data_IF_022300775168
#
_entry.id   IF_022300775168
#
_cell.length_a   1.000
_cell.length_b   1.000
_cell.length_c   1.000
_cell.angle_alpha   90.00
_cell.angle_beta   90.00
_cell.angle_gamma   90.00
#
_symmetry.space_group_name_H-M   'P 1'
#
loop_
_entity.id
_entity.type
_entity.pdbx_description
1 polymer ?
#
# COMPACT_ATOMS: atom_id res chain seq x y z
N UNK A 1 13.00 67.69 31.94
CA UNK A 1 11.83 67.02 31.47
C UNK A 1 11.89 65.85 30.48
N UNK A 2 13.21 66.21 29.92
CA UNK A 2 13.69 64.73 28.86
C UNK A 2 14.07 63.40 28.85
N UNK A 3 14.36 63.37 31.04
CA UNK A 3 14.90 61.98 31.46
C UNK A 3 13.53 61.17 31.40
N UNK A 4 12.74 61.72 31.74
CA UNK A 4 11.10 61.18 31.98
C UNK A 4 10.22 60.80 30.65
N UNK A 5 10.69 61.25 29.64
CA UNK A 5 10.27 60.98 28.46
C UNK A 5 10.68 59.83 27.82
N UNK A 6 12.12 59.97 28.35
CA UNK A 6 13.02 58.73 27.78
C UNK A 6 12.84 57.32 28.19
N UNK A 7 12.60 57.56 29.93
CA UNK A 7 12.09 56.57 30.25
C UNK A 7 10.74 55.96 30.11
N UNK A 8 9.84 57.12 29.50
CA UNK A 8 8.64 56.41 29.34
C UNK A 8 8.08 55.45 27.62
N UNK A 9 9.11 56.01 27.13
CA UNK A 9 9.57 55.22 25.74
C UNK A 9 10.22 54.09 25.63
N UNK A 10 11.44 53.55 26.52
CA UNK A 10 11.86 52.52 27.14
C UNK A 10 10.82 51.60 27.44
N UNK A 11 10.21 51.69 28.88
CA UNK A 11 8.95 51.30 29.36
C UNK A 11 8.32 50.93 28.13
N UNK A 12 7.76 51.43 27.41
CA UNK A 12 6.24 50.74 26.25
C UNK A 12 7.31 50.24 24.96
N UNK A 13 8.50 50.72 24.60
CA UNK A 13 9.13 49.66 23.92
C UNK A 13 9.85 48.05 24.17
N UNK A 14 9.55 48.29 25.60
CA UNK A 14 10.38 46.55 25.82
C UNK A 14 9.61 45.64 25.87
N UNK A 15 8.03 46.11 25.94
CA UNK A 15 6.73 44.55 25.48
C UNK A 15 6.83 44.74 24.08
N UNK A 16 7.10 45.62 23.22
CA UNK A 16 6.65 45.42 21.83
C UNK A 16 7.99 44.40 21.32
N UNK A 17 9.28 44.95 21.92
CA UNK A 17 10.31 44.26 21.75
C UNK A 17 10.52 42.64 22.04
N UNK A 18 10.05 42.56 23.31
CA UNK A 18 9.51 41.06 24.05
C UNK A 18 8.89 40.32 22.99
N UNK A 19 7.55 40.37 22.35
CA UNK A 19 6.55 40.15 21.94
C UNK A 19 7.18 40.06 20.28
N UNK A 20 7.39 40.88 19.68
CA UNK A 20 8.65 40.58 18.46
C UNK A 20 9.61 39.69 18.31
N UNK A 21 10.64 39.60 19.67
CA UNK A 21 11.54 38.63 19.38
C UNK A 21 11.08 37.53 19.66
N UNK A 22 9.91 37.43 20.52
CA UNK A 22 9.41 35.55 20.64
C UNK A 22 8.38 35.47 19.42
N UNK A 23 7.99 36.58 18.86
CA UNK A 23 7.47 36.20 17.28
C UNK A 23 8.54 35.79 16.62
N UNK A 24 9.71 36.48 16.47
CA UNK A 24 10.63 35.82 15.68
C UNK A 24 11.62 34.74 16.00
N UNK A 25 11.44 34.43 17.47
CA UNK A 25 11.81 33.22 18.04
C UNK A 25 11.19 32.09 17.41
N UNK A 26 10.05 31.83 17.53
CA UNK A 26 8.81 31.09 17.33
C UNK A 26 8.99 30.64 15.36
N UNK A 27 8.95 32.01 14.18
CA UNK A 27 9.22 31.97 13.08
C UNK A 27 10.27 30.85 12.75
N UNK A 28 11.45 31.10 13.52
CA UNK A 28 13.22 30.90 13.50
C UNK A 28 12.57 29.17 13.73
N UNK A 29 12.59 29.07 15.03
CA UNK A 29 11.97 27.96 15.35
C UNK A 29 11.48 26.81 14.57
N UNK A 30 10.06 26.80 13.94
CA UNK A 30 9.55 26.45 13.26
C UNK A 30 10.04 26.11 12.21
N UNK A 31 10.70 27.06 11.31
CA UNK A 31 11.16 26.81 10.11
C UNK A 31 12.37 25.76 10.51
N UNK A 32 13.37 26.15 11.55
CA UNK A 32 14.34 24.73 11.48
C UNK A 32 13.80 23.43 11.83
N UNK A 33 12.27 23.23 12.81
CA UNK A 33 12.21 22.37 12.77
C UNK A 33 11.09 21.53 11.83
N UNK A 34 10.02 22.09 11.26
CA UNK A 34 9.26 21.57 10.59
C UNK A 34 9.78 21.43 9.05
N UNK A 35 11.27 22.43 8.40
CA UNK A 35 11.58 21.38 7.44
C UNK A 35 12.95 20.24 7.46
N UNK A 36 13.01 19.78 8.39
CA UNK A 36 13.73 18.40 8.86
C UNK A 36 12.66 17.57 8.27
N UNK A 37 13.12 16.16 8.05
CA UNK A 37 12.99 15.67 7.19
C UNK A 37 12.45 14.21 8.46
N UNK A 38 13.52 14.25 9.83
CA UNK A 38 13.03 13.56 10.66
C UNK A 38 11.87 14.26 11.58
N UNK A 39 11.61 15.07 11.44
CA UNK A 39 10.32 15.41 12.20
C UNK A 39 8.90 15.09 11.45
N UNK A 40 9.15 14.83 10.14
CA UNK A 40 7.85 13.77 9.93
C UNK A 40 7.97 12.38 9.82
N UNK A 41 9.13 12.20 9.52
CA UNK A 41 9.28 10.47 9.85
C UNK A 41 8.61 10.04 10.95
N UNK A 42 9.62 10.47 12.27
CA UNK A 42 9.32 10.96 13.52
C UNK A 42 7.88 10.38 14.08
N UNK A 43 6.90 11.62 13.49
CA UNK A 43 5.60 12.00 13.40
C UNK A 43 4.83 11.18 12.73
N UNK A 44 5.01 10.33 11.57
CA UNK A 44 4.64 9.08 10.99
C UNK A 44 4.62 7.78 11.33
N UNK A 45 5.54 7.81 12.29
CA UNK A 45 5.82 6.32 13.16
C UNK A 45 5.00 6.97 14.77
N UNK A 46 5.07 7.68 15.00
CA UNK A 46 4.30 7.98 15.87
C UNK A 46 2.64 7.96 15.82
N UNK A 47 2.37 8.13 14.95
CA UNK A 47 0.89 8.43 14.61
C UNK A 47 0.26 7.01 13.96
N UNK A 48 1.54 6.14 14.04
CA UNK A 48 1.08 4.77 13.37
C UNK A 48 0.70 5.29 12.40
N UNK A 49 0.72 5.72 11.34
CA UNK A 49 0.76 5.97 9.86
C UNK A 49 0.71 4.86 8.73
N UNK A 50 1.67 3.83 9.14
CA UNK A 50 2.29 2.87 8.81
C UNK A 50 1.44 1.72 9.15
N UNK A 51 0.58 1.74 10.62
CA UNK A 51 -0.42 0.56 10.56
C UNK A 51 -1.58 1.20 9.87
N UNK A 52 -1.99 2.17 10.21
CA UNK A 52 -3.16 2.50 9.70
C UNK A 52 -3.27 2.29 8.06
N UNK A 53 -2.04 2.76 7.42
CA UNK A 53 -2.46 1.52 5.79
C UNK A 53 -2.96 0.96 6.02
N UNK A 54 -2.30 -0.19 6.63
CA UNK A 54 -2.29 -1.73 6.40
C UNK A 54 -3.41 -1.96 6.73
N UNK A 55 -4.14 -1.66 8.20
CA UNK A 55 -5.52 -2.06 8.43
C UNK A 55 -6.74 -1.08 8.15
N UNK A 56 -6.58 0.18 7.54
CA UNK A 56 -7.59 0.71 7.20
C UNK A 56 -7.90 1.23 5.79
N UNK A 57 -6.24 1.81 5.10
CA UNK A 57 -6.41 2.37 4.32
C UNK A 57 -6.03 1.38 2.38
N UNK A 58 -5.27 0.52 2.84
CA UNK A 58 -5.01 -0.85 1.99
C UNK A 58 -6.85 -1.53 1.94
N UNK A 59 -7.20 -2.19 2.58
CA UNK A 59 -8.43 -2.67 2.21
C UNK A 59 -9.22 -1.69 1.79
N UNK A 60 -9.83 -0.89 1.98
CA UNK A 60 -10.31 0.34 1.64
C UNK A 60 -10.05 0.51 0.25
N UNK A 61 -8.35 0.96 -0.41
CA UNK A 61 -8.65 1.36 -1.50
C UNK A 61 -8.63 -0.11 -2.59
N UNK A 62 -8.35 -1.09 -2.52
CA UNK A 62 -8.67 -2.48 -2.56
C UNK A 62 -10.40 -2.90 -2.85
N UNK A 63 -11.08 -2.33 -1.79
CA UNK A 63 -12.64 -2.55 -2.01
C UNK A 63 -12.87 -1.53 -3.08
N UNK A 64 -12.53 -0.31 -2.98
CA UNK A 64 -12.91 1.01 -4.01
C UNK A 64 -12.47 0.87 -5.57
N UNK A 65 -11.42 -0.30 -5.27
CA UNK A 65 -10.77 -0.58 -7.20
C UNK A 65 -11.52 -0.76 -7.67
N UNK A 66 -12.85 -1.57 -7.49
CA UNK A 66 -13.88 -2.77 -8.03
C UNK A 66 -13.19 -3.66 -8.10
N UNK A 67 -11.91 -4.28 -8.12
CA UNK A 67 -11.52 -5.47 -8.63
C UNK A 67 -12.64 -6.83 -7.45
N UNK A 68 -13.32 -7.14 -8.51
CA UNK A 68 -14.08 -8.56 -7.35
C UNK A 68 -13.12 -9.37 -6.95
N UNK A 69 -12.66 -9.46 -6.00
CA UNK A 69 -11.70 -10.48 -5.60
C UNK A 69 -12.03 -11.75 -5.77
N UNK A 70 -13.75 -11.80 -5.10
CA UNK A 70 -14.15 -13.63 -5.56
C UNK A 70 -14.48 -13.83 -7.05
N UNK A 71 -14.39 -13.00 -7.94
CA UNK A 71 -14.24 -13.34 -9.11
C UNK A 71 -12.62 -14.03 -9.99
N UNK A 72 -11.83 -13.93 -9.06
CA UNK A 72 -10.27 -13.83 -9.21
C UNK A 72 -10.44 -15.51 -10.06
N UNK A 73 -9.31 -15.61 -11.00
CA UNK A 73 -9.09 -16.78 -11.28
C UNK A 73 -8.66 -17.86 -10.41
N UNK A 74 -8.59 -19.22 -10.53
CA UNK A 74 -8.07 -19.90 -9.62
C UNK A 74 -8.70 -20.46 -8.11
N UNK A 75 -9.75 -20.32 -8.29
CA UNK A 75 -11.11 -20.04 -7.31
C UNK A 75 -10.05 -20.15 -5.70
N UNK A 76 -9.37 -18.95 -5.61
CA UNK A 76 -9.03 -18.50 -4.85
C UNK A 76 -10.17 -17.26 -4.34
N UNK A 77 -10.58 -17.72 -2.51
CA UNK A 77 -11.65 -16.70 -1.89
C UNK A 77 -10.30 -15.69 -1.24
N UNK A 78 -10.46 -14.85 -1.70
CA UNK A 78 -9.70 -13.20 -1.32
C UNK A 78 -10.60 -12.45 -0.82
N UNK A 79 -10.66 -11.64 0.20
CA UNK A 79 -10.64 -10.50 0.88
C UNK A 79 -9.91 -9.14 0.77
N UNK A 80 -10.54 -8.10 1.00
CA UNK A 80 -9.58 -6.66 0.84
C UNK A 80 -8.64 -6.65 2.28
N UNK A 81 -9.19 -7.51 3.16
CA UNK A 81 -8.23 -7.35 4.06
C UNK A 81 -7.24 -8.55 4.42
N UNK A 82 -8.05 -9.70 3.55
CA UNK A 82 -6.46 -11.05 3.09
C UNK A 82 -5.26 -10.56 2.24
N UNK A 83 -5.92 -9.73 1.17
CA UNK A 83 -4.97 -8.61 0.02
C UNK A 83 -3.90 -7.78 1.07
N UNK A 84 -4.67 -7.43 1.92
CA UNK A 84 -3.66 -6.43 2.75
C UNK A 84 -3.06 -7.22 3.50
N UNK A 85 -3.41 -8.38 4.33
CA UNK A 85 -2.68 -9.10 5.35
C UNK A 85 -1.76 -9.81 4.30
N UNK A 86 -1.61 -10.28 2.99
CA UNK A 86 -0.60 -10.72 2.27
C UNK A 86 0.79 -9.32 2.15
N UNK A 87 -0.18 -8.68 2.08
CA UNK A 87 1.04 -7.42 1.48
C UNK A 87 1.81 -7.44 2.54
N UNK A 88 1.30 -7.04 3.92
CA UNK A 88 1.92 -6.88 5.15
C UNK A 88 2.97 -7.78 5.62
N UNK A 89 2.80 -8.98 4.98
CA UNK A 89 3.70 -10.54 5.21
C UNK A 89 5.22 -10.16 4.06
N UNK A 90 4.45 -9.63 2.80
CA UNK A 90 5.68 -9.46 2.05
C UNK A 90 6.64 -7.71 2.25
N UNK A 91 5.80 -6.64 2.59
CA UNK A 91 6.15 -5.60 2.89
C UNK A 91 5.35 -5.29 4.54
N UNK A 92 6.78 -5.20 5.59
CA UNK A 92 5.78 -5.33 7.08
C UNK A 92 6.02 -3.82 6.93
N UNK A 93 4.65 -3.16 8.05
CA UNK A 93 5.16 -2.00 8.25
C UNK A 93 6.59 -0.96 8.53
N UNK A 94 7.08 -2.24 9.76
CA UNK A 94 8.28 -1.34 9.82
C UNK A 94 9.47 -1.75 8.78
N UNK A 95 9.55 -2.68 7.57
CA UNK A 95 10.38 -2.28 7.21
C UNK A 95 9.72 -0.98 5.81
N UNK A 96 8.71 -0.70 5.81
CA UNK A 96 8.10 0.36 4.91
C UNK A 96 8.42 2.02 5.40
N UNK A 97 8.71 1.65 6.64
CA UNK A 97 9.14 3.31 7.73
C UNK A 97 10.55 3.03 7.53
N UNK A 98 11.56 2.16 7.45
CA UNK A 98 12.52 2.07 6.73
C UNK A 98 13.34 2.33 5.86
N UNK A 99 12.35 2.41 4.85
CA UNK A 99 12.45 2.39 3.52
C UNK A 99 11.83 3.57 2.86
N UNK A 100 10.98 4.16 3.57
CA UNK A 100 10.36 5.19 3.11
C UNK A 100 10.95 6.42 3.57
N UNK A 101 10.97 6.14 5.01
CA UNK A 101 11.82 7.44 5.32
C UNK A 101 13.08 8.15 4.30
N UNK A 102 13.51 7.28 3.62
CA UNK A 102 14.45 7.79 2.63
C UNK A 102 13.56 8.76 1.47
N UNK A 103 12.31 8.39 1.06
CA UNK A 103 11.67 9.22 0.61
C UNK A 103 11.13 10.58 0.56
N UNK A 104 10.94 10.14 2.24
CA UNK A 104 10.42 11.81 2.80
C UNK A 104 11.79 12.72 3.03
N UNK A 105 12.68 12.21 2.89
CA UNK A 105 14.07 12.98 3.35
C UNK A 105 14.28 13.32 1.86
N UNK A 106 14.38 12.77 0.73
CA UNK A 106 14.34 13.40 -0.34
C UNK A 106 12.80 14.83 -1.00
N UNK A 107 11.86 14.34 -0.36
CA UNK A 107 10.59 15.14 -0.04
C UNK A 107 10.11 16.37 -0.22
N UNK A 108 10.88 16.38 1.00
CA UNK A 108 11.04 17.79 2.18
C UNK A 108 12.09 18.75 1.43
N UNK A 109 13.02 18.66 1.16
CA UNK A 109 13.90 19.53 0.28
C UNK A 109 13.56 20.12 -0.81
N UNK A 110 12.56 19.12 -1.94
CA UNK A 110 11.90 19.39 -2.55
C UNK A 110 10.19 20.34 -2.81
N UNK A 111 9.77 20.28 -1.79
CA UNK A 111 8.56 20.82 -1.07
C UNK A 111 8.90 22.41 -0.61
N UNK A 112 10.07 21.96 -0.35
CA UNK A 112 10.80 23.76 0.57
C UNK A 112 11.38 24.44 -0.59
N UNK A 113 11.40 24.25 -1.64
CA UNK A 113 12.21 24.58 -3.01
C UNK A 113 14.05 24.83 -2.73
N UNK A 114 14.52 23.83 -2.18
CA UNK A 114 15.85 23.61 -1.87
C UNK A 114 16.12 22.76 -2.85
N UNK A 115 15.52 21.98 -3.17
CA UNK A 115 15.71 21.27 -5.18
C UNK A 115 14.72 21.32 -6.05
N UNK A 116 15.04 20.80 -7.23
CA UNK A 116 14.13 21.22 -8.23
C UNK A 116 13.59 19.74 -8.38
N UNK A 117 14.04 18.55 -8.05
CA UNK A 117 13.97 17.67 -8.42
C UNK A 117 14.01 16.09 -7.54
N UNK A 118 13.29 15.62 -6.96
CA UNK A 118 13.55 14.60 -6.08
C UNK A 118 13.57 12.68 -6.51
N UNK A 119 14.17 11.74 -6.00
CA UNK A 119 14.30 10.39 -6.49
C UNK A 119 13.73 9.59 -5.18
N UNK A 120 12.78 8.52 -5.76
CA UNK A 120 12.31 7.53 -4.83
C UNK A 120 13.09 6.73 -5.31
N UNK A 121 13.84 5.91 -4.69
CA UNK A 121 14.65 4.58 -4.65
C UNK A 121 14.05 3.57 -3.78
N UNK A 122 13.49 2.89 -3.81
CA UNK A 122 12.95 1.67 -3.10
C UNK A 122 13.39 0.06 -3.33
N UNK A 123 14.55 -0.17 -2.49
CA UNK A 123 14.84 -2.05 -2.91
C UNK A 123 14.12 -2.64 -2.14
N UNK A 124 13.56 -3.96 -3.16
CA UNK A 124 13.06 -4.78 -2.93
C UNK A 124 13.63 -6.05 -3.10
N UNK A 125 14.83 -6.53 -3.22
CA UNK A 125 15.50 -7.37 -3.61
C UNK A 125 15.00 -8.42 -2.29
N UNK A 126 15.31 -8.03 -1.37
CA UNK A 126 14.94 -8.58 -0.26
C UNK A 126 13.80 -9.18 0.31
N UNK A 127 12.97 -8.56 -0.37
CA UNK A 127 11.16 -9.10 -0.38
C UNK A 127 11.04 -9.61 -1.14
N UNK A 128 11.64 -10.22 -2.43
CA UNK A 128 11.20 -11.25 -3.10
C UNK A 128 11.06 -12.79 -2.55
N UNK A 129 12.15 -12.80 -1.68
CA UNK A 129 12.05 -14.29 -0.62
C UNK A 129 10.33 -14.43 -0.11
N UNK A 130 10.32 -12.75 0.57
CA UNK A 130 8.73 -13.13 1.41
C UNK A 130 7.60 -13.37 0.02
N UNK A 131 7.57 -12.88 -0.59
CA UNK A 131 6.68 -12.59 -1.95
C UNK A 131 6.39 -14.52 -2.60
N UNK A 132 7.80 -14.65 -2.42
CA UNK A 132 7.67 -16.27 -3.03
C UNK A 132 6.79 -17.48 -1.59
N UNK A 133 7.66 -16.45 -0.53
CA UNK A 133 6.29 -17.92 0.50
C UNK A 133 4.98 -17.41 -0.05
N UNK A 134 4.63 -16.59 0.58
CA UNK A 134 3.53 -16.02 0.15
C UNK A 134 2.19 -16.28 -1.04
N UNK A 135 2.85 -16.03 -2.50
CA UNK A 135 2.65 -16.79 -3.36
C UNK A 135 2.39 -18.36 -3.49
N UNK A 136 3.33 -19.15 -2.90
CA UNK A 136 3.33 -20.48 -2.40
C UNK A 136 2.10 -20.96 -1.36
N UNK A 137 2.15 -20.01 -0.68
CA UNK A 137 0.93 -20.13 0.13
C UNK A 137 -0.54 -19.85 -0.75
N UNK A 138 -1.00 -18.53 -1.54
CA UNK A 138 -1.83 -18.48 -2.30
C UNK A 138 -2.15 -19.67 -3.15
N UNK A 139 -1.21 -20.22 -3.56
CA UNK A 139 -0.98 -21.34 -4.75
C UNK A 139 -1.04 -23.06 -3.62
N UNK A 140 -1.18 -23.51 -2.67
CA UNK A 140 -1.96 -23.96 -2.35
C UNK A 140 -3.30 -24.29 -1.73
N UNK A 141 -3.49 -23.29 -1.31
CA UNK A 141 -5.15 -22.73 -1.19
C UNK A 141 -5.62 -22.26 -2.18
N UNK A 142 -5.23 -22.20 -3.53
CA UNK A 142 -5.66 -22.50 -4.69
C UNK A 142 -6.23 -23.44 -5.30
N UNK A 143 -7.73 -23.62 -5.68
CA UNK A 143 -8.04 -24.40 -6.06
C UNK A 143 -8.46 -24.58 -7.63
N UNK A 144 -6.87 -24.83 -8.31
CA UNK A 144 -6.50 -24.69 -9.81
C UNK A 144 -7.01 -25.56 -10.42
N UNK A 145 -6.90 -27.07 -9.48
CA UNK A 145 -7.65 -28.27 -10.49
C UNK A 145 -9.20 -28.17 -10.55
N UNK A 146 -9.87 -27.35 -9.82
CA UNK A 146 -12.04 -26.96 -10.34
C UNK A 146 -11.92 -26.24 -11.27
N UNK A 147 -10.49 -25.02 -11.40
CA UNK A 147 -10.79 -24.03 -11.81
C UNK A 147 -10.35 -24.11 -13.19
N UNK A 148 -9.39 -25.57 -13.58
CA UNK A 148 -8.83 -25.72 -14.85
C UNK A 148 -9.86 -26.50 -15.36
N UNK A 149 -10.69 -27.43 -15.05
CA UNK A 149 -11.65 -28.52 -15.44
C UNK A 149 -13.05 -27.19 -15.97
N UNK A 150 -13.51 -26.67 -15.07
CA UNK A 150 -14.39 -25.99 -14.77
C UNK A 150 -14.32 -24.16 -16.13
N UNK A 151 -13.19 -24.04 -15.93
CA UNK A 151 -12.59 -22.52 -17.10
C UNK A 151 -12.01 -23.13 -18.12
N UNK A 152 -11.33 -24.23 -18.67
CA UNK A 152 -10.17 -24.29 -19.22
C UNK A 152 -10.94 -25.50 -20.39
N UNK A 153 -10.67 -26.49 -19.14
CA UNK A 153 -11.41 -27.85 -19.73
C UNK A 153 -13.00 -28.09 -20.61
N UNK A 154 -13.87 -27.46 -19.55
CA UNK A 154 -15.27 -27.64 -20.07
C UNK A 154 -15.76 -27.37 -21.09
N UNK A 155 -15.18 -25.50 -21.21
CA UNK A 155 -15.70 -24.86 -22.70
C UNK A 155 -15.30 -25.69 -24.13
N UNK A 156 -14.15 -25.91 -24.09
CA UNK A 156 -13.31 -26.74 -24.99
C UNK A 156 -13.88 -28.25 -25.19
N UNK A 157 -14.40 -29.00 -24.12
CA UNK A 157 -15.06 -29.82 -24.40
C UNK A 157 -16.41 -29.97 -24.86
N UNK A 158 -17.23 -28.77 -24.27
CA UNK A 158 -18.40 -28.15 -25.41
C UNK A 158 -18.42 -28.08 -26.40
N UNK A 159 -17.42 -26.96 -26.92
CA UNK A 159 -16.98 -26.56 -28.20
C UNK A 159 -17.06 -28.29 -29.09
N UNK A 160 -16.22 -29.44 -28.47
CA UNK A 160 -15.66 -30.33 -29.60
C UNK A 160 -16.80 -31.71 -29.45
N UNK A 161 -17.87 -31.48 -28.28
CA UNK A 161 -18.32 -32.58 -28.39
C UNK A 161 -18.80 -33.36 -29.46
N UNK A 162 -19.43 -32.79 -30.67
CA UNK A 162 -20.07 -33.28 -31.84
C UNK A 162 -18.69 -34.30 -32.62
N UNK A 163 -17.77 -33.47 -32.41
CA UNK A 163 -16.33 -34.65 -32.84
C UNK A 163 -15.80 -35.46 -32.20
N UNK A 164 -15.71 -35.44 -30.75
CA UNK A 164 -14.86 -36.35 -29.76
C UNK A 164 -15.78 -37.27 -29.39
N UNK A 165 -17.14 -37.30 -29.38
CA UNK A 165 -18.50 -38.29 -28.99
C UNK A 165 -18.31 -38.94 -30.58
N UNK A 166 -18.32 -38.39 -31.42
CA UNK A 166 -19.06 -39.24 -32.58
C UNK A 166 -17.75 -40.12 -33.18
N UNK A 167 -16.46 -39.85 -32.44
CA UNK A 167 -15.33 -41.12 -32.68
C UNK A 167 -15.42 -41.87 -31.88
N UNK A 168 -16.43 -42.44 -30.77
CA UNK A 168 -15.99 -43.02 -29.68
C UNK A 168 -17.28 -44.55 -30.14
N UNK A 169 -16.79 -45.48 -29.89
CA UNK A 169 -17.73 -46.72 -30.06
C UNK A 169 -18.67 -47.02 -29.39
N UNK A 170 -19.71 -47.29 -29.39
CA UNK A 170 -20.69 -47.66 -28.53
C UNK A 170 -21.79 -46.43 -28.24
N UNK A 171 -21.45 -44.95 -28.53
CA UNK A 171 -22.07 -43.96 -28.14
C UNK A 171 -22.62 -43.79 -27.17
N UNK A 172 -22.11 -43.73 -26.43
CA UNK A 172 -22.77 -43.87 -24.97
C UNK A 172 -23.57 -42.63 -24.11
N UNK A 173 -23.67 -41.68 -25.14
CA UNK A 173 -24.28 -40.60 -24.34
C UNK A 173 -23.94 -39.55 -23.24
N UNK A 174 -22.55 -39.79 -23.28
CA UNK A 174 -22.14 -39.07 -22.01
C UNK A 174 -22.43 -37.59 -22.17
N UNK A 175 -22.18 -37.14 -20.88
CA UNK A 175 -22.36 -35.26 -21.05
C UNK A 175 -21.01 -35.04 -20.50
N UNK A 176 -20.59 -34.14 -20.69
CA UNK A 176 -19.21 -33.29 -20.38
C UNK A 176 -19.65 -32.85 -18.78
N UNK A 177 -20.86 -32.83 -17.85
CA UNK A 177 -20.59 -33.30 -16.09
C UNK A 177 -20.21 -34.30 -16.09
N UNK A 178 -20.57 -35.39 -16.59
CA UNK A 178 -20.22 -36.69 -16.23
C UNK A 178 -18.80 -37.05 -16.59
N UNK A 179 -18.26 -36.37 -17.77
CA UNK A 179 -16.61 -36.91 -18.10
C UNK A 179 -15.95 -35.89 -16.68
N UNK A 180 -16.29 -34.63 -16.91
CA UNK A 180 -15.34 -33.82 -15.58
C UNK A 180 -15.55 -34.49 -14.45
N UNK A 181 -17.10 -34.74 -13.63
CA UNK A 181 -16.72 -35.73 -12.94
C UNK A 181 -16.43 -37.05 -12.38
N UNK A 182 -15.44 -38.16 -13.52
CA UNK A 182 -14.79 -39.00 -13.09
C UNK A 182 -13.70 -38.42 -13.00
N UNK A 183 -12.93 -37.36 -13.31
CA UNK A 183 -11.94 -36.77 -13.54
C UNK A 183 -11.45 -36.09 -11.66
N UNK A 184 -12.51 -35.64 -11.39
CA UNK A 184 -12.26 -35.31 -9.65
C UNK A 184 -11.95 -36.29 -9.19
#
# INVERSE_FOLDING_TARGET
MLITTRRLFAVLLLPMFLVLFVATLTVFRVNATLLEADFYTDTFERLGVYEFLYADALPFAIEESGVDLAALPLGLDLTPDGVAGYVARVLPPEWLAENLGGAIAQAVPYLTGETDSFEITLRLDDRVEAADVVVRDLLRDARIHAYLLDEVVRPRLDESKETLFAGLPFNPGLTTDQILDGVK
#
